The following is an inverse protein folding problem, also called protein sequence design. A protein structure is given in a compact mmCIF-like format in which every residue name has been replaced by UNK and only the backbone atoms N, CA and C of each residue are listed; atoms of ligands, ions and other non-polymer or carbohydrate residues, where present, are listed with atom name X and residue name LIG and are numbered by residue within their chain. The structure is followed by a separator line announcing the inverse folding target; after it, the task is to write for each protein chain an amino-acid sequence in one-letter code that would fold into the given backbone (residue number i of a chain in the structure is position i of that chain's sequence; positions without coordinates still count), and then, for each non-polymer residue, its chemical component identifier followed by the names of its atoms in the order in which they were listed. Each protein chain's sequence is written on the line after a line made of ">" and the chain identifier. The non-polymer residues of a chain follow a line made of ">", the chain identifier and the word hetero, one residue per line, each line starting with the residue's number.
data_IF_089943007921
#
_entry.id   IF_089943007921
#
_cell.length_a   1.000
_cell.length_b   1.000
_cell.length_c   1.000
_cell.angle_alpha   90.00
_cell.angle_beta   90.00
_cell.angle_gamma   90.00
#
_symmetry.space_group_name_H-M   'P 1'
#
loop_
_entity.id
_entity.type
_entity.pdbx_description
1 polymer ?
#
# COMPACT_ATOMS: atom_id res chain seq x y z
N UNK A 1 6.32 7.93 29.56
CA UNK A 1 4.93 7.59 29.54
C UNK A 1 4.27 8.84 29.27
N UNK A 2 3.61 9.38 28.50
CA UNK A 2 3.23 10.85 28.03
C UNK A 2 2.14 10.82 28.17
N UNK A 3 1.58 11.45 29.12
CA UNK A 3 0.28 11.84 29.32
C UNK A 3 -1.17 12.04 29.19
N UNK A 4 -1.89 11.59 29.58
CA UNK A 4 -3.29 11.65 28.75
C UNK A 4 -4.04 12.90 29.44
N UNK A 5 -4.79 13.58 29.04
CA UNK A 5 -5.28 14.94 29.72
C UNK A 5 -7.16 14.21 29.96
N UNK A 6 -7.08 14.69 31.05
CA UNK A 6 -8.07 14.63 31.49
C UNK A 6 -9.51 15.22 30.97
N UNK A 7 -10.48 14.54 30.62
CA UNK A 7 -11.73 15.18 29.74
C UNK A 7 -12.61 14.98 30.73
N UNK A 8 -13.23 16.04 31.20
CA UNK A 8 -14.00 16.00 32.57
C UNK A 8 -15.67 15.84 31.63
N UNK A 9 -16.07 15.02 31.74
CA UNK A 9 -17.66 14.18 31.38
C UNK A 9 -18.55 15.45 32.20
N UNK A 10 -18.87 16.09 31.33
CA UNK A 10 -20.09 17.06 31.85
C UNK A 10 -21.35 16.36 31.12
N UNK A 11 -21.90 15.99 32.37
CA UNK A 11 -23.89 15.41 32.28
C UNK A 11 -24.65 16.77 31.84
N UNK A 12 -25.00 17.01 30.70
CA UNK A 12 -25.88 17.73 30.36
C UNK A 12 -26.63 18.07 29.23
N UNK A 13 -27.54 17.60 28.67
CA UNK A 13 -28.76 18.21 27.45
C UNK A 13 -28.21 18.09 26.18
N UNK A 14 -29.54 17.88 25.81
CA UNK A 14 -29.90 17.48 24.71
C UNK A 14 -29.60 18.59 23.57
N UNK A 15 -29.12 18.39 22.67
CA UNK A 15 -28.95 19.45 21.18
C UNK A 15 -28.17 18.76 19.98
N UNK A 16 -28.72 18.93 18.83
CA UNK A 16 -28.44 18.53 17.85
C UNK A 16 -27.22 19.62 17.39
N UNK A 17 -26.05 18.88 17.35
CA UNK A 17 -24.88 19.60 16.75
C UNK A 17 -23.84 18.20 16.68
N UNK A 18 -24.06 17.27 15.69
CA UNK A 18 -23.20 16.13 15.24
C UNK A 18 -22.36 16.83 14.67
N UNK A 19 -21.20 16.77 15.36
CA UNK A 19 -19.58 16.65 14.41
C UNK A 19 -19.26 15.28 14.46
N UNK A 20 -19.91 14.73 13.60
CA UNK A 20 -19.12 13.52 13.05
C UNK A 20 -17.65 13.63 13.27
N UNK A 21 -16.98 13.47 14.15
CA UNK A 21 -15.54 13.55 14.02
C UNK A 21 -15.94 11.95 13.99
N UNK A 22 -15.83 11.55 12.48
CA UNK A 22 -15.27 9.63 13.18
C UNK A 22 -14.38 9.39 13.53
N UNK A 23 -14.30 8.78 14.68
CA UNK A 23 -13.06 8.70 15.89
C UNK A 23 -12.43 7.70 14.95
N UNK A 24 -11.19 8.13 15.00
CA UNK A 24 -9.86 7.63 14.82
C UNK A 24 -9.89 6.24 15.00
N UNK A 25 -10.21 5.85 16.08
CA UNK A 25 -10.69 4.16 16.53
C UNK A 25 -11.42 3.16 15.73
N UNK A 26 -12.27 4.08 14.61
CA UNK A 26 -13.51 3.56 13.49
C UNK A 26 -12.31 3.59 12.37
N UNK A 27 -11.60 4.49 11.71
CA UNK A 27 -10.82 4.55 10.75
C UNK A 27 -9.58 3.12 10.77
N UNK A 28 -8.92 2.68 11.81
CA UNK A 28 -8.35 2.05 11.99
C UNK A 28 -8.45 0.61 11.31
N UNK A 29 -9.87 0.17 11.95
CA UNK A 29 -9.88 -1.29 11.51
C UNK A 29 -10.57 -1.06 9.75
N UNK A 30 -10.89 0.26 9.66
CA UNK A 30 -11.07 0.14 7.72
C UNK A 30 -9.86 -0.11 7.20
N UNK A 31 -9.33 0.84 7.48
CA UNK A 31 -7.14 0.78 6.75
C UNK A 31 -6.87 -0.51 7.04
N UNK A 32 -7.20 -1.28 8.17
CA UNK A 32 -6.27 -2.28 8.58
C UNK A 32 -6.76 -3.30 7.32
N UNK A 33 -8.24 -3.61 7.36
CA UNK A 33 -8.98 -4.38 6.53
C UNK A 33 -8.78 -4.27 4.99
N UNK A 34 -8.35 -2.72 4.20
CA UNK A 34 -7.57 -2.05 3.12
C UNK A 34 -6.57 -2.65 2.89
N UNK A 35 -5.51 -2.70 3.97
CA UNK A 35 -4.23 -2.92 3.37
C UNK A 35 -3.63 -4.56 3.15
N UNK A 36 -4.89 -5.16 4.63
CA UNK A 36 -5.29 -6.37 4.04
C UNK A 36 -5.78 -7.24 2.69
N UNK A 37 -6.58 -7.00 2.36
CA UNK A 37 -7.32 -6.82 0.84
C UNK A 37 -6.19 -6.62 -0.23
N UNK A 38 -5.35 -5.37 0.36
CA UNK A 38 -4.18 -5.30 -1.12
C UNK A 38 -3.01 -6.22 -0.89
N UNK A 39 -2.48 -6.66 0.33
CA UNK A 39 -1.64 -7.95 0.50
C UNK A 39 -2.17 -8.88 0.20
N UNK A 40 -3.73 -9.67 -0.04
CA UNK A 40 -4.30 -10.94 -0.47
C UNK A 40 -3.90 -10.45 -2.03
N UNK A 41 -3.81 -9.72 -2.47
CA UNK A 41 -4.21 -9.75 -4.09
C UNK A 41 -2.50 -9.34 -4.82
N UNK A 42 -1.38 -8.75 -3.64
CA UNK A 42 -0.78 -8.64 -4.15
C UNK A 42 0.37 -10.07 -3.73
N UNK A 43 -0.32 -11.16 -3.05
CA UNK A 43 0.55 -12.46 -2.88
C UNK A 43 1.73 -12.42 -2.31
N UNK A 44 1.48 -13.68 -1.33
CA UNK A 44 3.09 -13.46 -0.48
C UNK A 44 4.29 -13.15 -0.48
N UNK A 45 4.73 -13.81 -1.85
CA UNK A 45 6.39 -13.74 -2.04
C UNK A 45 6.31 -12.13 -3.04
N UNK A 46 5.25 -11.85 -4.14
CA UNK A 46 5.24 -10.65 -4.11
C UNK A 46 5.40 -9.05 -2.96
N UNK A 47 4.67 -9.75 -2.22
CA UNK A 47 4.52 -8.30 -1.23
C UNK A 47 5.76 -8.95 -0.20
N UNK A 48 6.40 -9.67 0.48
CA UNK A 48 8.07 -9.70 0.68
C UNK A 48 9.19 -8.75 -0.43
N UNK A 49 9.07 -8.90 -1.51
CA UNK A 49 9.92 -8.55 -1.96
C UNK A 49 9.99 -7.32 -2.59
N UNK A 50 8.30 -6.68 -2.47
CA UNK A 50 8.10 -5.03 -2.77
C UNK A 50 8.42 -4.35 -1.60
N UNK A 51 8.45 -5.22 -0.52
CA UNK A 51 8.70 -4.34 0.94
C UNK A 51 9.77 -4.55 1.13
N UNK A 52 11.03 -5.13 0.73
CA UNK A 52 12.15 -5.39 0.53
C UNK A 52 12.72 -4.21 -0.36
N UNK A 53 12.43 -4.09 -1.36
CA UNK A 53 12.60 -3.03 -2.98
C UNK A 53 12.27 -1.34 -1.88
N UNK A 54 11.48 -1.32 -0.84
CA UNK A 54 11.37 -0.73 -0.38
C UNK A 54 12.36 0.46 0.47
N UNK A 55 12.60 -0.76 1.16
CA UNK A 55 13.83 -0.45 2.35
C UNK A 55 15.44 -0.71 1.90
N UNK A 56 15.67 -2.02 0.95
CA UNK A 56 16.78 -2.31 0.83
C UNK A 56 16.97 -2.01 -1.36
N UNK A 57 18.07 -2.83 -1.83
CA UNK A 57 18.12 -2.87 -2.96
C UNK A 57 17.90 -3.98 -3.86
N UNK A 58 16.63 -4.19 -3.69
CA UNK A 58 15.88 -4.98 -4.44
C UNK A 58 14.80 -4.52 -5.31
N UNK A 59 15.14 -5.24 -6.70
CA UNK A 59 14.21 -4.89 -7.64
C UNK A 59 13.26 -5.89 -8.22
N UNK A 60 11.58 -5.53 -8.23
CA UNK A 60 10.72 -6.43 -8.23
C UNK A 60 10.99 -7.36 -9.97
N UNK A 61 9.84 -8.71 -9.77
CA UNK A 61 10.45 -9.55 -11.22
C UNK A 61 9.20 -8.82 -11.78
N UNK A 62 9.58 -9.25 -12.80
CA UNK A 62 8.05 -9.02 -13.92
C UNK A 62 7.08 -9.36 -13.27
N UNK A 63 6.79 -10.53 -13.14
CA UNK A 63 5.34 -11.27 -12.48
C UNK A 63 5.10 -10.51 -10.94
N UNK A 64 6.35 -10.09 -10.23
CA UNK A 64 5.46 -9.23 -9.21
C UNK A 64 5.55 -7.85 -9.42
N UNK A 65 5.66 -6.96 -10.71
CA UNK A 65 5.25 -6.10 -11.20
C UNK A 65 3.74 -6.15 -11.79
N UNK A 66 3.95 -7.18 -12.67
CA UNK A 66 2.14 -7.52 -12.82
C UNK A 66 1.43 -7.74 -11.81
N UNK A 67 1.56 -8.00 -10.56
CA UNK A 67 0.70 -8.36 -9.25
C UNK A 67 0.79 -6.98 -8.58
N UNK A 68 1.55 -6.14 -8.61
CA UNK A 68 1.50 -4.72 -8.27
C UNK A 68 0.63 -4.12 -8.58
N UNK A 69 0.81 -3.71 -10.00
CA UNK A 69 0.53 -2.81 -10.66
C UNK A 69 -1.06 -2.83 -11.41
N UNK A 70 -1.48 -4.51 -10.90
CA UNK A 70 -3.06 -5.60 -11.10
C UNK A 70 -3.64 -4.79 -9.51
N UNK A 71 -3.01 -4.81 -8.60
CA UNK A 71 -3.46 -4.50 -7.48
C UNK A 71 -3.63 -2.87 -6.89
N UNK A 72 -2.95 -2.16 -7.75
CA UNK A 72 -3.12 -0.69 -7.96
C UNK A 72 -2.47 -0.13 -6.95
N UNK A 73 -2.29 1.21 -7.64
CA UNK A 73 -1.40 2.59 -7.04
C UNK A 73 -1.74 3.19 -5.56
N UNK A 74 -2.98 2.74 -5.19
CA UNK A 74 -3.25 3.38 -4.06
C UNK A 74 -3.12 2.11 -3.17
N UNK A 75 -3.10 1.05 -3.17
CA UNK A 75 -2.73 -0.03 -2.27
C UNK A 75 -1.56 0.14 -2.20
N UNK A 76 -0.29 0.50 -3.26
CA UNK A 76 0.80 0.81 -3.02
C UNK A 76 1.50 1.81 -2.05
N UNK A 77 0.43 2.73 -3.03
CA UNK A 77 0.79 4.21 -1.89
C UNK A 77 0.66 4.20 -0.40
N UNK A 78 -1.36 3.37 -0.07
CA UNK A 78 -1.06 3.27 1.35
C UNK A 78 0.10 2.32 1.95
N UNK A 79 0.17 1.17 1.64
CA UNK A 79 1.12 0.38 2.39
C UNK A 79 2.41 1.14 2.67
N UNK A 80 2.95 2.16 1.44
CA UNK A 80 3.83 2.95 1.50
C UNK A 80 3.91 3.59 3.07
N UNK A 81 2.60 4.34 2.96
CA UNK A 81 2.45 5.01 4.10
C UNK A 81 2.31 4.22 5.38
N UNK A 82 1.83 3.03 5.58
CA UNK A 82 2.06 1.88 6.36
C UNK A 82 3.19 1.91 7.01
N UNK A 83 3.86 1.60 6.13
CA UNK A 83 5.22 1.40 6.11
C UNK A 83 6.44 2.23 6.91
N UNK A 84 6.60 3.42 6.17
CA UNK A 84 6.25 4.87 7.19
C UNK A 84 6.08 4.64 8.71
N UNK A 85 4.48 4.27 8.73
CA UNK A 85 4.31 5.01 10.25
C UNK A 85 4.92 3.44 10.86
N UNK A 86 5.15 2.26 10.18
CA UNK A 86 5.72 1.02 11.43
C UNK A 86 7.23 1.07 10.99
N UNK A 87 8.54 1.74 10.77
CA UNK A 87 9.26 1.64 10.56
C UNK A 87 10.04 3.41 10.95
N UNK A 88 10.11 3.43 12.06
CA UNK A 88 10.41 4.83 12.39
C UNK A 88 11.82 5.16 12.24
N UNK A 89 12.33 4.36 12.45
CA UNK A 89 13.94 3.98 12.22
C UNK A 89 14.89 4.55 10.84
N UNK A 90 13.63 4.43 9.73
CA UNK A 90 13.88 4.56 8.47
C UNK A 90 13.54 6.24 8.02
N UNK A 91 14.24 6.32 6.77
CA UNK A 91 14.17 7.55 6.08
C UNK A 91 12.46 7.82 5.85
N UNK A 92 11.84 8.15 6.42
CA UNK A 92 10.36 8.10 5.19
C UNK A 92 10.59 8.95 3.89
N UNK A 93 10.99 10.11 3.39
CA UNK A 93 11.63 10.63 1.96
C UNK A 93 12.22 9.67 1.39
N UNK A 94 13.29 8.66 1.78
CA UNK A 94 13.83 7.49 1.68
C UNK A 94 13.20 6.44 0.62
N UNK A 95 12.33 6.01 1.88
CA UNK A 95 10.94 4.92 1.70
C UNK A 95 10.10 5.43 0.52
N UNK A 96 9.40 6.76 0.54
CA UNK A 96 8.76 7.28 -0.68
C UNK A 96 9.24 7.50 -2.08
N UNK A 97 10.73 7.94 -1.88
CA UNK A 97 11.10 8.46 -3.29
C UNK A 97 11.39 6.65 -3.93
N UNK A 98 11.71 5.71 -2.95
CA UNK A 98 12.16 4.54 -3.55
C UNK A 98 10.42 3.61 -3.78
N UNK A 99 9.35 4.18 -3.10
CA UNK A 99 8.19 3.28 -3.57
C UNK A 99 7.47 3.79 -4.97
N UNK A 100 7.99 5.39 -5.09
CA UNK A 100 7.94 6.06 -6.29
C UNK A 100 8.23 5.37 -7.62
N UNK A 101 9.56 5.37 -7.20
CA UNK A 101 10.76 4.66 -8.35
C UNK A 101 9.96 2.97 -8.57
N UNK A 102 10.11 2.46 -7.29
CA UNK A 102 9.57 1.04 -8.04
C UNK A 102 8.08 1.03 -8.62
N UNK A 103 7.45 1.68 -8.50
CA UNK A 103 5.79 1.87 -9.24
C UNK A 103 6.30 2.37 -10.91
N UNK A 104 6.70 3.16 -10.78
CA UNK A 104 7.04 3.87 -12.28
C UNK A 104 7.49 3.00 -13.26
N UNK A 105 8.83 1.65 -12.37
CA UNK A 105 9.51 0.73 -12.95
C UNK A 105 8.37 -0.16 -13.75
N UNK A 106 7.83 -0.87 -11.94
CA UNK A 106 6.70 -1.83 -12.30
C UNK A 106 5.63 -1.28 -13.35
N UNK A 107 5.38 -0.22 -13.75
CA UNK A 107 4.47 0.42 -14.99
C UNK A 107 5.29 0.38 -16.50
N UNK A 108 6.33 0.69 -16.22
CA UNK A 108 7.17 0.37 -17.22
C UNK A 108 7.22 -0.92 -17.77
N UNK A 109 7.92 -1.84 -17.08
CA UNK A 109 7.91 -3.23 -17.37
C UNK A 109 6.46 -3.71 -17.81
N UNK A 110 5.62 -3.51 -17.41
CA UNK A 110 4.09 -4.45 -17.39
C UNK A 110 3.93 -4.13 -19.01
N UNK A 111 4.05 -2.20 -19.39
CA UNK A 111 3.65 -1.64 -20.92
C UNK A 111 4.77 -2.23 -21.46
N UNK A 112 5.82 -2.30 -21.23
CA UNK A 112 6.85 -3.18 -22.40
C UNK A 112 6.95 -4.67 -22.12
N UNK A 113 5.97 -5.30 -21.53
CA UNK A 113 5.90 -6.80 -21.33
C UNK A 113 5.39 -7.38 -22.93
N UNK A 114 6.37 -8.20 -23.58
CA UNK A 114 5.90 -8.07 -24.66
C UNK A 114 4.72 -8.64 -25.00
N UNK A 115 4.13 -7.90 -26.05
CA UNK A 115 2.90 -8.42 -27.28
C UNK A 115 3.23 -9.79 -27.67
N UNK A 116 4.40 -10.59 -27.52
CA UNK A 116 4.65 -11.82 -27.76
C UNK A 116 3.86 -12.98 -27.23
N UNK A 117 3.22 -12.81 -26.50
CA UNK A 117 2.04 -13.87 -25.87
C UNK A 117 1.12 -14.35 -27.48
N UNK A 118 0.78 -13.58 -28.41
CA UNK A 118 0.07 -14.01 -29.42
C UNK A 118 0.10 -14.23 -30.33
N UNK A 119 1.33 -14.44 -30.82
CA UNK A 119 1.64 -14.74 -32.12
C UNK A 119 2.56 -16.55 -32.20
N UNK A 120 2.25 -17.44 -31.21
CA UNK A 120 2.43 -18.76 -31.07
C UNK A 120 1.05 -19.65 -31.60
N UNK A 121 0.34 -19.28 -32.34
CA UNK A 121 -0.56 -20.42 -33.65
C UNK A 121 -0.41 -19.97 -34.15
N UNK A 122 0.72 -20.89 -35.26
CA UNK A 122 0.08 -20.72 -36.74
C UNK A 122 0.86 -22.32 -37.04
N UNK A 123 -0.28 -23.60 -37.23
CA UNK A 123 0.26 -24.84 -37.39
C UNK A 123 0.71 -24.72 -38.61
N UNK A 124 2.14 -25.06 -39.08
CA UNK A 124 2.72 -25.48 -40.44
C UNK A 124 2.18 -26.79 -40.73
N UNK A 125 1.41 -26.73 -42.32
CA UNK A 125 0.83 -28.07 -43.15
C UNK A 125 1.97 -28.62 -43.54
#
# INVERSE_FOLDING_TARGET
>A
MALVALVSVFMGTSGLVGRVIATYEECVPKLGKYLKDCSIKLGDKCGARNFSSLIGNYTPSIGCCNELVTTGKNCHEEFTKFLISKEPQENPTKISTKSLNVWNDCVGVVAQAPYTASEESMPEA
#
